data_IF_450409591683
#
_entry.id   IF_450409591683
#
_cell.length_a   1.000
_cell.length_b   1.000
_cell.length_c   1.000
_cell.angle_alpha   90.00
_cell.angle_beta   90.00
_cell.angle_gamma   90.00
#
_symmetry.space_group_name_H-M   'P 1'
#
loop_
_entity.id
_entity.type
_entity.pdbx_description
1 polymer ?
#
# COMPACT_ATOMS: atom_id res chain seq x y z
N UNK A 1 16.82 -0.75 -8.06
CA UNK A 1 15.76 -0.42 -8.73
C UNK A 1 14.62 -1.55 -8.23
N UNK A 2 13.36 -1.10 -8.41
CA UNK A 2 12.33 -2.55 -7.74
C UNK A 2 10.95 -1.72 -7.64
N UNK A 3 10.31 -2.25 -7.03
CA UNK A 3 8.64 -2.32 -7.01
C UNK A 3 8.22 -3.06 -5.77
N UNK A 4 7.13 -3.54 -5.80
CA UNK A 4 6.43 -4.91 -4.66
C UNK A 4 6.15 -5.97 -5.28
N UNK A 5 5.22 -7.06 -4.95
CA UNK A 5 4.56 -8.08 -5.35
C UNK A 5 3.63 -8.51 -4.52
N UNK A 6 3.03 -7.67 -3.28
CA UNK A 6 1.83 -7.91 -2.93
C UNK A 6 0.52 -6.83 -4.23
N UNK A 7 -0.58 -7.34 -3.93
CA UNK A 7 -1.41 -6.60 -4.80
C UNK A 7 -2.55 -6.68 -3.93
N UNK A 8 -3.53 -5.45 -4.06
CA UNK A 8 -4.55 -5.38 -4.11
C UNK A 8 -5.70 -6.75 -3.98
N UNK A 9 -6.89 -6.77 -3.18
CA UNK A 9 -7.66 -7.77 -3.30
C UNK A 9 -8.34 -7.96 -5.53
N UNK A 10 -8.50 -6.68 -5.84
CA UNK A 10 -8.86 -6.45 -6.90
C UNK A 10 -7.68 -5.90 -8.17
N UNK A 11 -6.61 -6.36 -7.43
CA UNK A 11 -5.42 -5.93 -8.04
C UNK A 11 -5.15 -6.53 -9.46
N UNK A 12 -4.63 -6.04 -10.71
CA UNK A 12 -4.00 -5.63 -11.86
C UNK A 12 -2.63 -6.45 -12.06
N UNK A 13 -2.31 -7.29 -13.28
CA UNK A 13 -1.23 -7.80 -13.54
C UNK A 13 0.15 -7.41 -13.54
N UNK A 14 0.12 -5.63 -13.48
CA UNK A 14 1.38 -4.34 -13.46
C UNK A 14 1.26 -4.24 -12.40
N UNK A 15 0.60 -3.93 -11.62
CA UNK A 15 1.15 -2.82 -10.50
C UNK A 15 1.48 -3.57 -9.33
N UNK A 16 3.15 -2.97 -9.38
CA UNK A 16 4.13 -3.66 -8.64
C UNK A 16 5.35 -4.32 -9.22
N UNK A 17 4.71 -5.48 -9.73
CA UNK A 17 5.19 -6.91 -10.65
C UNK A 17 5.95 -5.83 -12.08
N UNK A 18 5.38 -4.94 -12.83
CA UNK A 18 6.28 -4.39 -13.90
C UNK A 18 7.64 -3.84 -13.35
N UNK A 19 7.79 -3.10 -11.94
CA UNK A 19 8.95 -2.31 -11.17
C UNK A 19 9.73 -3.60 -10.90
N UNK A 20 9.54 -4.66 -10.60
CA UNK A 20 9.94 -5.97 -9.96
C UNK A 20 10.73 -6.60 -11.23
N UNK A 21 10.08 -7.36 -12.07
CA UNK A 21 10.42 -7.54 -13.08
C UNK A 21 11.03 -6.90 -14.13
N UNK A 22 10.87 -5.35 -14.00
CA UNK A 22 11.70 -4.72 -15.12
C UNK A 22 13.09 -4.28 -14.63
N UNK A 23 13.48 -4.74 -13.54
CA UNK A 23 14.27 -4.14 -12.17
C UNK A 23 15.27 -6.17 -13.04
N UNK A 24 14.56 -6.78 -13.10
CA UNK A 24 15.32 -7.87 -13.10
C UNK A 24 15.53 -7.84 -14.73
N UNK A 25 14.95 -7.64 -15.67
CA UNK A 25 15.07 -7.69 -16.72
C UNK A 25 16.64 -6.85 -17.31
N UNK A 26 16.25 -5.49 -16.50
CA UNK A 26 17.85 -4.67 -16.56
C UNK A 26 18.83 -5.58 -16.46
N UNK A 27 18.86 -6.17 -15.40
CA UNK A 27 20.03 -7.24 -14.85
C UNK A 27 20.59 -8.48 -16.08
N UNK A 28 19.57 -8.60 -16.17
CA UNK A 28 19.89 -9.69 -17.53
C UNK A 28 19.89 -9.31 -18.80
N UNK A 29 19.94 -8.22 -19.56
CA UNK A 29 20.35 -7.37 -20.75
C UNK A 29 21.49 -7.19 -20.38
N UNK A 30 22.37 -6.22 -19.08
CA UNK A 30 23.41 -5.91 -18.86
C UNK A 30 24.22 -7.32 -18.40
N UNK A 31 24.07 -8.38 -18.27
CA UNK A 31 24.59 -9.53 -18.48
C UNK A 31 25.06 -10.31 -19.66
N UNK A 32 23.80 -9.99 -20.52
CA UNK A 32 23.86 -10.32 -22.08
C UNK A 32 24.35 -10.29 -23.14
N UNK A 33 24.65 -8.80 -22.42
CA UNK A 33 25.86 -7.55 -23.13
C UNK A 33 26.92 -7.34 -22.59
N UNK A 34 27.50 -8.55 -21.77
CA UNK A 34 28.42 -8.13 -20.71
C UNK A 34 29.14 -7.00 -20.24
N UNK A 35 27.88 -6.00 -19.93
CA UNK A 35 27.69 -5.06 -18.92
C UNK A 35 28.28 -4.40 -17.50
N UNK A 36 29.53 -3.95 -17.60
CA UNK A 36 30.36 -3.85 -15.97
C UNK A 36 29.63 -2.48 -15.55
N UNK A 37 28.83 -2.11 -14.86
CA UNK A 37 29.11 -1.30 -14.12
C UNK A 37 29.33 -0.70 -12.87
N UNK A 38 29.97 0.55 -12.63
CA UNK A 38 30.94 1.42 -11.45
C UNK A 38 30.23 1.00 -10.52
N UNK A 39 28.67 0.89 -10.32
CA UNK A 39 28.08 0.86 -8.88
C UNK A 39 27.16 -0.76 -9.23
N UNK A 40 27.15 -1.03 -8.02
CA UNK A 40 25.94 -2.63 -7.91
C UNK A 40 24.61 -2.15 -8.49
N UNK A 41 23.93 -3.19 -9.19
CA UNK A 41 22.38 -2.88 -9.16
C UNK A 41 21.83 -4.24 -8.52
N UNK A 42 20.99 -3.19 -7.61
CA UNK A 42 20.47 -4.90 -7.10
C UNK A 42 18.69 -4.05 -7.25
N UNK A 43 17.97 -5.27 -7.78
CA UNK A 43 16.65 -5.68 -7.54
C UNK A 43 15.82 -5.69 -6.23
N UNK A 44 14.95 -4.77 -6.06
CA UNK A 44 14.52 -4.74 -4.72
C UNK A 44 12.52 -4.97 -4.80
N UNK A 45 12.24 -6.05 -4.09
CA UNK A 45 10.92 -6.29 -3.98
C UNK A 45 10.27 -5.65 -2.75
N UNK A 46 9.92 -4.57 -2.26
CA UNK A 46 9.10 -4.29 -0.71
C UNK A 46 7.62 -4.84 -0.37
N UNK A 47 8.01 -5.38 0.61
CA UNK A 47 6.83 -6.16 1.50
C UNK A 47 5.89 -5.20 1.86
N UNK A 48 4.53 -5.66 1.43
CA UNK A 48 3.36 -4.92 2.02
C UNK A 48 3.30 -3.42 1.42
N UNK A 49 3.52 -2.70 0.02
CA UNK A 49 3.44 -2.06 -0.13
C UNK A 49 1.90 -1.50 -0.44
N UNK A 50 1.03 -1.92 -0.45
CA UNK A 50 -0.68 -1.96 -0.67
C UNK A 50 -1.09 -1.51 0.67
N UNK A 51 -0.73 -2.36 1.26
CA UNK A 51 -1.17 -1.58 2.47
C UNK A 51 -2.38 -2.52 2.95
N UNK A 52 -2.82 -3.29 2.00
CA UNK A 52 -4.47 -4.35 2.16
C UNK A 52 -4.39 -5.02 3.57
N UNK A 53 -3.52 -5.86 3.36
CA UNK A 53 -3.64 -6.92 4.75
C UNK A 53 -3.25 -6.25 6.10
N UNK A 54 -1.86 -5.68 6.32
CA UNK A 54 -1.26 -4.88 7.04
C UNK A 54 -1.40 -3.21 6.81
N UNK A 55 -2.37 -2.29 8.15
CA UNK A 55 -2.45 -1.05 7.44
C UNK A 55 -0.15 -0.32 7.93
N UNK A 56 -0.13 0.75 7.71
CA UNK A 56 -0.45 1.61 6.33
C UNK A 56 0.01 0.99 5.12
N UNK A 57 -0.05 1.46 3.36
CA UNK A 57 0.71 1.38 2.80
C UNK A 57 2.30 1.75 3.23
N UNK A 58 2.96 1.03 1.98
CA UNK A 58 4.91 1.22 1.90
C UNK A 58 5.42 1.10 3.38
N UNK A 59 4.97 0.14 3.72
CA UNK A 59 5.37 -0.13 5.70
C UNK A 59 6.51 -0.44 5.36
N UNK A 60 6.86 -1.94 4.52
CA UNK A 60 8.22 -2.06 4.71
C UNK A 60 9.36 -0.68 4.18
N UNK A 61 8.99 -0.27 2.88
CA UNK A 61 10.05 0.51 2.49
C UNK A 61 9.76 2.05 3.51
N UNK A 62 9.06 2.42 4.15
CA UNK A 62 8.59 3.13 5.51
C UNK A 62 9.79 2.92 6.49
N UNK A 63 9.77 1.73 7.04
CA UNK A 63 10.95 1.15 7.81
C UNK A 63 12.45 1.17 7.10
N UNK A 64 12.70 1.24 5.95
CA UNK A 64 14.21 1.05 5.12
C UNK A 64 14.28 2.75 5.39
N UNK A 65 13.12 4.05 5.09
CA UNK A 65 13.77 4.56 5.01
C UNK A 65 13.37 5.63 6.26
N UNK A 66 13.49 5.03 7.46
CA UNK A 66 13.40 5.37 8.89
C UNK A 66 12.51 6.51 9.09
N UNK A 67 11.01 5.96 8.40
CA UNK A 67 10.02 6.43 8.52
C UNK A 67 9.79 5.87 9.77
N UNK A 68 9.25 4.54 9.85
CA UNK A 68 8.68 4.00 10.48
C UNK A 68 9.74 3.42 11.66
N UNK A 69 9.40 2.64 12.79
CA UNK A 69 10.42 1.66 13.58
C UNK A 69 9.82 0.00 13.13
N UNK A 70 10.91 -0.83 12.78
CA UNK A 70 11.26 -2.18 12.76
C UNK A 70 9.45 -3.01 13.11
N UNK A 71 10.36 -2.62 14.97
CA UNK A 71 9.00 -3.42 15.98
C UNK A 71 7.74 -2.85 15.72
N UNK A 72 7.61 -1.77 15.45
CA UNK A 72 6.38 -1.02 14.75
C UNK A 72 5.66 -1.72 13.71
N UNK A 73 6.60 -2.15 12.76
CA UNK A 73 5.65 -2.86 11.91
C UNK A 73 5.74 -4.16 11.97
N UNK A 74 6.40 -4.75 12.77
CA UNK A 74 6.28 -6.14 13.03
C UNK A 74 4.89 -6.72 13.65
N UNK A 75 4.36 -5.55 14.62
CA UNK A 75 3.66 -5.26 15.65
C UNK A 75 2.14 -4.83 14.92
N UNK A 76 2.59 -4.51 13.18
CA UNK A 76 0.54 -4.45 12.63
C UNK A 76 -0.10 -5.64 12.27
N UNK A 77 -1.30 -5.55 12.90
CA UNK A 77 -2.25 -6.46 12.81
C UNK A 77 -3.04 -6.61 11.15
N UNK A 78 -3.39 -7.84 10.76
CA UNK A 78 -4.36 -8.26 9.91
C UNK A 78 -5.90 -8.29 10.61
N UNK A 79 -6.97 -8.06 9.60
CA UNK A 79 -8.16 -8.40 10.61
C UNK A 79 -8.50 -9.52 11.18
N UNK A 80 -7.68 -10.61 11.16
CA UNK A 80 -7.68 -11.69 11.51
C UNK A 80 -7.04 -12.22 13.41
N UNK A 81 -6.43 -10.81 13.28
CA UNK A 81 -5.10 -10.34 14.66
C UNK A 81 -4.03 -11.40 14.44
N UNK A 82 -3.37 -11.56 13.09
CA UNK A 82 -2.34 -12.14 13.04
C UNK A 82 -0.97 -10.79 12.91
N UNK A 83 0.19 -10.89 13.24
CA UNK A 83 0.84 -10.24 13.38
C UNK A 83 1.71 -10.36 12.24
N UNK A 84 2.52 -8.98 11.18
CA UNK A 84 3.23 -9.00 10.35
C UNK A 84 4.25 -9.61 10.59
N UNK A 85 4.89 -9.31 11.60
CA UNK A 85 6.49 -10.29 11.87
C UNK A 85 6.18 -11.36 12.11
N UNK A 86 4.88 -12.35 13.04
CA UNK A 86 4.83 -13.51 12.92
C UNK A 86 4.68 -14.08 11.33
N UNK A 87 3.78 -13.34 10.46
CA UNK A 87 3.54 -13.71 9.26
C UNK A 87 5.13 -13.48 8.44
N UNK A 88 5.89 -12.67 8.56
CA UNK A 88 7.23 -12.94 7.77
C UNK A 88 8.09 -14.10 8.07
N UNK A 89 8.42 -14.03 9.75
CA UNK A 89 8.48 -15.62 10.02
C UNK A 89 7.91 -16.98 9.56
N UNK A 90 6.44 -17.10 9.51
CA UNK A 90 5.63 -17.96 9.05
C UNK A 90 5.72 -18.51 7.61
N UNK A 91 6.03 -17.45 6.63
CA UNK A 91 6.75 -17.83 5.20
C UNK A 91 8.14 -17.45 4.92
N UNK A 92 8.98 -17.61 6.28
CA UNK A 92 10.93 -17.41 6.05
C UNK A 92 11.05 -16.51 5.43
N UNK A 93 10.60 -15.21 5.50
CA UNK A 93 11.17 -13.89 4.97
C UNK A 93 11.72 -13.22 6.12
N UNK A 94 11.65 -13.28 7.19
CA UNK A 94 11.89 -12.57 8.45
C UNK A 94 13.75 -12.65 8.62
N UNK A 95 14.24 -11.62 7.37
CA UNK A 95 15.45 -11.82 7.25
C UNK A 95 16.74 -11.29 8.69
N UNK A 96 17.70 -11.74 8.86
CA UNK A 96 18.48 -11.25 9.84
C UNK A 96 19.19 -10.14 9.91
N UNK A 97 18.94 -9.09 8.13
CA UNK A 97 20.02 -7.79 7.65
C UNK A 97 19.23 -7.22 8.37
N UNK A 98 19.84 -5.88 9.37
CA UNK A 98 19.11 -4.71 9.31
C UNK A 98 18.64 -3.65 8.57
N UNK A 99 17.63 -3.58 8.50
CA UNK A 99 16.83 -2.42 7.50
C UNK A 99 17.37 -1.19 7.78
N UNK A 100 17.94 -1.22 5.93
CA UNK A 100 18.34 0.17 5.98
C UNK A 100 20.18 0.46 5.97
N UNK A 101 20.38 -0.88 6.65
CA UNK A 101 22.12 -0.97 6.54
C UNK A 101 22.81 -0.66 5.10
N UNK A 102 21.57 -1.53 4.17
CA UNK A 102 22.35 -0.80 2.41
C UNK A 102 22.20 0.72 2.28
N UNK A 103 22.77 1.20 1.90
CA UNK A 103 23.07 2.43 2.07
C UNK A 103 23.22 2.21 0.22
N UNK A 104 22.47 3.19 -0.72
CA UNK A 104 21.94 3.82 -1.54
C UNK A 104 22.11 4.71 -2.51
N UNK A 105 22.77 4.40 -3.47
CA UNK A 105 23.31 5.90 -4.13
C UNK A 105 22.22 6.40 -4.71
N UNK A 106 21.21 5.58 -5.51
CA UNK A 106 20.09 5.87 -6.33
C UNK A 106 18.76 4.84 -6.28
N UNK A 107 17.77 5.14 -6.04
CA UNK A 107 16.68 4.30 -6.13
C UNK A 107 16.09 4.86 -7.25
N UNK A 108 15.49 3.84 -8.29
CA UNK A 108 14.67 3.92 -9.18
C UNK A 108 13.24 2.99 -9.74
N UNK A 109 11.93 3.38 -9.38
CA UNK A 109 10.92 2.75 -9.54
C UNK A 109 10.41 2.47 -11.11
N UNK A 110 10.20 1.45 -11.81
CA UNK A 110 8.81 1.61 -13.28
C UNK A 110 7.76 1.12 -12.37
N UNK A 111 6.87 1.94 -12.84
CA UNK A 111 5.81 1.37 -12.60
C UNK A 111 4.47 2.09 -13.80
N UNK A 112 3.36 1.05 -13.52
CA UNK A 112 2.39 2.04 -14.89
C UNK A 112 1.46 3.47 -13.86
N UNK A 113 0.71 4.04 -14.73
CA UNK A 113 0.65 5.09 -14.47
C UNK A 113 -0.51 5.07 -13.93
N UNK A 114 -1.19 3.97 -13.74
CA UNK A 114 -2.55 3.65 -12.93
C UNK A 114 -3.52 4.95 -13.19
N UNK A 115 -3.48 5.76 -14.11
CA UNK A 115 -4.40 6.82 -14.78
C UNK A 115 -4.34 6.59 -16.27
N UNK A 116 -5.24 7.78 -16.83
CA UNK A 116 -4.92 8.18 -18.08
C UNK A 116 -4.87 9.14 -18.97
N UNK A 117 -3.74 9.74 -18.15
CA UNK A 117 -3.27 10.89 -18.67
C UNK A 117 -2.27 10.64 -19.85
N UNK A 118 -0.93 9.23 -19.89
CA UNK A 118 -0.41 9.55 -20.63
C UNK A 118 -0.93 8.99 -22.09
N UNK A 119 -2.38 8.16 -21.66
CA UNK A 119 -2.84 7.19 -22.90
C UNK A 119 -3.85 8.26 -23.80
N UNK A 120 -4.89 9.60 -23.00
CA UNK A 120 -4.96 10.65 -23.35
C UNK A 120 -4.19 11.71 -24.18
N UNK A 121 -2.71 11.86 -23.75
CA UNK A 121 -1.54 12.45 -24.41
C UNK A 121 -0.99 11.68 -25.33
N UNK A 122 -1.03 10.39 -25.73
CA UNK A 122 -0.19 9.61 -26.58
C UNK A 122 0.51 9.78 -26.04
N UNK A 123 1.34 9.45 -24.96
CA UNK A 123 2.86 9.18 -24.65
C UNK A 123 2.60 7.66 -24.24
N UNK A 124 4.59 7.56 -24.07
CA UNK A 124 4.76 6.31 -23.84
C UNK A 124 5.03 6.33 -22.60
N UNK A 125 5.87 7.20 -21.88
CA UNK A 125 6.53 7.07 -20.98
C UNK A 125 6.21 8.74 -20.33
N UNK A 126 5.89 8.45 -18.68
CA UNK A 126 5.97 9.77 -18.28
C UNK A 126 7.21 9.63 -17.04
N UNK A 127 7.92 10.83 -17.15
CA UNK A 127 8.83 11.35 -15.90
C UNK A 127 8.15 11.89 -14.61
N UNK A 128 8.31 10.92 -14.04
CA UNK A 128 7.57 11.15 -12.82
C UNK A 128 8.10 12.79 -11.75
N UNK A 129 7.66 13.58 -11.40
CA UNK A 129 8.32 14.23 -11.19
C UNK A 129 7.71 14.58 -9.41
N UNK A 130 6.44 14.49 -8.98
CA UNK A 130 6.40 14.17 -7.52
C UNK A 130 5.35 13.00 -7.45
N UNK A 131 5.42 12.56 -6.19
CA UNK A 131 3.79 11.78 -5.66
C UNK A 131 3.21 12.62 -4.72
N UNK A 132 1.85 11.83 -4.82
CA UNK A 132 0.84 12.38 -4.50
C UNK A 132 0.41 12.53 -3.02
N UNK A 133 0.49 13.11 -2.17
CA UNK A 133 0.07 12.71 -0.36
C UNK A 133 -1.37 11.70 -0.26
N UNK A 134 -0.48 11.05 0.67
CA UNK A 134 -1.93 9.69 1.14
C UNK A 134 -2.05 9.96 2.51
N UNK A 135 -3.29 10.13 2.91
CA UNK A 135 -4.27 10.34 4.33
C UNK A 135 -4.83 9.29 4.70
N UNK A 136 -4.64 8.26 5.60
CA UNK A 136 -5.64 7.32 5.94
C UNK A 136 -6.33 7.72 7.47
N UNK A 137 -7.22 7.30 7.29
CA UNK A 137 -7.97 7.75 8.85
C UNK A 137 -9.20 6.87 8.71
N UNK A 138 -9.23 6.01 9.84
CA UNK A 138 -9.93 4.82 10.33
C UNK A 138 -11.08 5.95 11.29
N UNK A 139 -12.00 5.58 10.66
CA UNK A 139 -13.44 5.81 11.42
C UNK A 139 -14.05 4.65 12.59
N UNK A 140 -14.15 4.26 13.45
CA UNK A 140 -14.87 3.43 14.35
C UNK A 140 -16.45 3.98 14.27
N UNK A 141 -17.09 3.71 14.12
CA UNK A 141 -19.09 4.29 14.50
C UNK A 141 -19.39 2.77 15.33
N UNK A 142 -19.58 3.50 16.58
CA UNK A 142 -20.58 2.55 17.59
C UNK A 142 -21.87 3.10 17.78
N UNK A 143 -22.70 1.86 17.61
CA UNK A 143 -24.28 2.05 17.50
C UNK A 143 -24.71 1.13 18.80
N UNK A 144 -25.83 1.15 19.09
CA UNK A 144 -26.97 0.28 19.82
C UNK A 144 -27.75 -0.77 19.30
N UNK A 145 -27.39 -1.94 19.35
CA UNK A 145 -28.31 -3.13 18.86
C UNK A 145 -29.63 -2.99 19.61
N UNK A 146 -30.67 -3.30 18.62
CA UNK A 146 -31.94 -2.92 19.18
C UNK A 146 -33.14 -3.80 19.13
N UNK A 147 -33.94 -3.90 18.73
CA UNK A 147 -35.15 -4.93 18.23
C UNK A 147 -35.71 -3.73 17.15
N UNK A 148 -35.70 -4.33 15.82
CA UNK A 148 -35.62 -3.45 14.86
C UNK A 148 -37.17 -3.13 14.65
N UNK A 149 -38.62 -3.96 15.22
CA UNK A 149 -39.66 -3.59 14.99
C UNK A 149 -40.06 -2.69 16.67
N UNK A 150 -39.50 -2.39 17.96
CA UNK A 150 -40.49 -2.45 18.78
C UNK A 150 -39.21 -1.29 19.26
N UNK A 151 -38.10 -0.93 18.81
CA UNK A 151 -37.38 0.33 19.27
C UNK A 151 -38.09 1.40 18.67
N UNK A 152 -38.43 2.25 19.30
CA UNK A 152 -39.06 3.70 18.56
C UNK A 152 -37.84 4.36 17.90
N UNK A 153 -38.20 5.02 16.95
CA UNK A 153 -37.29 5.94 16.03
C UNK A 153 -35.71 6.74 16.82
N UNK A 154 -36.37 7.21 17.72
CA UNK A 154 -35.89 8.28 18.60
C UNK A 154 -35.13 7.68 19.52
N UNK A 155 -34.79 6.57 19.89
CA UNK A 155 -34.07 5.39 20.47
C UNK A 155 -33.19 4.76 19.79
N UNK A 156 -33.09 4.48 18.61
CA UNK A 156 -32.49 3.75 17.78
C UNK A 156 -30.75 4.69 17.56
N UNK A 157 -29.60 4.37 18.48
CA UNK A 157 -28.46 4.87 18.22
C UNK A 157 -27.75 3.29 16.55
N UNK A 158 -27.95 4.23 15.93
CA UNK A 158 -27.43 3.65 14.28
C UNK A 158 -26.43 2.43 14.15
N UNK A 159 -26.22 1.57 14.56
CA UNK A 159 -25.30 0.23 14.33
C UNK A 159 -24.69 -0.25 12.61
N UNK A 160 -23.77 0.01 12.53
CA UNK A 160 -22.98 -0.10 11.07
C UNK A 160 -23.74 -0.27 9.75
N UNK A 161 -25.00 -0.60 9.72
CA UNK A 161 -25.46 -1.01 8.78
C UNK A 161 -26.21 0.77 8.15
N UNK A 162 -26.08 1.45 8.56
CA UNK A 162 -26.44 2.63 8.17
C UNK A 162 -25.84 4.33 8.24
N UNK A 163 -24.47 4.38 8.10
CA UNK A 163 -23.74 5.03 8.06
C UNK A 163 -23.47 5.32 6.56
N UNK A 164 -24.64 6.30 6.19
CA UNK A 164 -24.74 6.93 4.06
C UNK A 164 -23.19 7.92 4.94
N UNK A 165 -22.54 7.34 3.92
CA UNK A 165 -20.80 8.25 4.54
C UNK A 165 -21.47 9.34 3.19
N UNK A 166 -21.99 10.19 3.50
CA UNK A 166 -22.31 11.71 2.47
C UNK A 166 -21.17 12.23 2.88
N UNK A 167 -19.90 12.15 2.17
CA UNK A 167 -19.24 13.73 2.25
C UNK A 167 -19.82 14.24 1.18
N UNK A 168 -19.46 15.83 1.55
CA UNK A 168 -20.03 16.83 0.52
C UNK A 168 -18.71 16.95 -0.31
N UNK A 169 -18.87 16.48 -1.55
CA UNK A 169 -18.27 17.58 -2.49
C UNK A 169 -18.31 18.52 -2.84
N UNK A 170 -18.47 19.46 -2.10
CA UNK A 170 -18.21 21.13 -2.02
C UNK A 170 -17.12 21.68 -1.04
N UNK A 171 -15.80 21.62 -2.22
CA UNK A 171 -15.11 22.71 -2.01
C UNK A 171 -14.11 22.72 -3.40
N UNK A 172 -13.90 24.11 -4.28
CA UNK A 172 -13.52 24.34 -5.19
C UNK A 172 -12.43 23.76 -5.10
N UNK A 173 -11.75 23.32 -6.56
CA UNK A 173 -10.29 22.37 -6.90
C UNK A 173 -9.27 22.95 -6.22
N UNK A 174 -8.94 22.76 -4.95
CA UNK A 174 -7.28 22.66 -4.30
C UNK A 174 -7.41 21.51 -3.58
N UNK A 175 -6.41 20.27 -4.28
CA UNK A 175 -5.69 19.45 -3.63
C UNK A 175 -6.61 18.23 -2.99
N UNK A 176 -6.69 17.07 -3.89
CA UNK A 176 -6.62 16.26 -3.58
C UNK A 176 -7.06 15.78 -2.05
N UNK A 177 -8.13 15.12 -1.86
CA UNK A 177 -8.11 14.23 -0.93
C UNK A 177 -9.26 13.07 -1.36
N UNK A 178 -8.80 11.67 -1.70
CA UNK A 178 -9.82 10.67 -1.26
C UNK A 178 -9.26 9.68 0.02
N UNK A 179 -10.60 9.16 0.18
CA UNK A 179 -11.05 8.31 1.45
C UNK A 179 -11.36 7.13 1.23
N UNK A 180 -10.70 6.34 1.17
CA UNK A 180 -10.84 4.50 1.47
C UNK A 180 -11.54 4.57 3.03
N UNK A 181 -12.61 3.32 3.00
CA UNK A 181 -12.99 3.27 4.00
C UNK A 181 -12.96 1.39 4.26
N UNK A 182 -12.02 1.07 5.10
CA UNK A 182 -12.69 -0.39 5.44
C UNK A 182 -13.64 -0.96 6.44
N UNK A 183 -14.27 -1.59 6.39
CA UNK A 183 -15.42 -2.22 7.52
C UNK A 183 -14.52 -3.70 7.78
N UNK A 184 -14.80 -3.61 9.39
CA UNK A 184 -14.19 -4.82 10.22
C UNK A 184 -15.55 -5.73 9.95
N UNK A 185 -15.18 -7.27 9.84
CA UNK A 185 -16.75 -8.14 10.17
C UNK A 185 -17.49 -8.03 11.63
N UNK A 186 -18.86 -8.19 11.13
CA UNK A 186 -19.34 -7.95 12.03
C UNK A 186 -19.51 -8.99 13.12
N UNK A 187 -18.75 -9.04 14.34
CA UNK A 187 -19.36 -10.10 15.66
C UNK A 187 -20.51 -10.35 16.21
N UNK A 188 -21.50 -11.00 16.01
CA UNK A 188 -22.47 -11.54 16.37
C UNK A 188 -23.51 -10.84 15.98
#
# INVERSE_FOLDING_TARGET
>A
VGSHLDTQPTGGKYDGVLGVLGGLEVIRTLNDLDIKTKHPIVVTNWTNEEGTRFAPAMLSSGVFAGRHTQDWAYAREDAAGKSFGDELQRIGWRGDEEVGARKMHAFFELHIEQGPILEAENKQIGVVTHGQGLSWTQVTVTGRESHTGSTPMPMRAMGSSGVVVTFFHESPPSRDRYSAVSLPPSSS
#
